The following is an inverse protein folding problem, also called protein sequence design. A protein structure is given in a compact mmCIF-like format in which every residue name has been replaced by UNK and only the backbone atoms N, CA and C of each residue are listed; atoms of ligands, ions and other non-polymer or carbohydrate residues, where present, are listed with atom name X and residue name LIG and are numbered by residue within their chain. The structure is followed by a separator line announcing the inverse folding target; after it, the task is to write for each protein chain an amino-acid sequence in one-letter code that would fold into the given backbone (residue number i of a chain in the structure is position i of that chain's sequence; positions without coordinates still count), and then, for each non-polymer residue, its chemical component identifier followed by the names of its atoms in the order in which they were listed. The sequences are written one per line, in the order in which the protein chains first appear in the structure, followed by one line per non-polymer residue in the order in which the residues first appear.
data_IF_767892379015
#
_entry.id   IF_767892379015
#
_cell.length_a   1.000
_cell.length_b   1.000
_cell.length_c   1.000
_cell.angle_alpha   90.00
_cell.angle_beta   90.00
_cell.angle_gamma   90.00
#
_symmetry.space_group_name_H-M   'P 1'
#
loop_
_entity.id
_entity.type
_entity.pdbx_description
1 polymer ?
#
# COMPACT_ATOMS: atom_id res chain seq x y z
N UNK A 1 5.77 4.55 24.49
CA UNK A 1 4.84 4.45 25.28
C UNK A 1 3.83 3.97 24.86
N UNK A 2 3.18 2.28 24.55
CA UNK A 2 2.03 1.59 23.94
C UNK A 2 0.86 2.14 24.40
N UNK A 3 -0.40 3.03 23.32
CA UNK A 3 -1.35 3.33 24.18
C UNK A 3 -2.46 2.03 24.49
N UNK A 4 -2.79 1.43 25.41
CA UNK A 4 -3.84 0.43 25.68
C UNK A 4 -5.28 1.38 25.38
N UNK A 5 -6.34 0.45 24.86
CA UNK A 5 -7.49 0.92 24.28
C UNK A 5 -8.21 -0.61 25.01
N UNK A 6 -8.69 -0.19 26.18
CA UNK A 6 -9.97 -1.30 26.39
C UNK A 6 -11.57 -0.95 25.84
N UNK A 7 -12.24 -2.22 25.96
CA UNK A 7 -13.45 -1.92 25.82
C UNK A 7 -14.36 -3.22 26.71
N UNK A 8 -14.98 -2.57 26.75
CA UNK A 8 -16.17 -3.64 27.33
C UNK A 8 -17.33 -4.26 26.50
N UNK A 9 -17.56 -5.74 26.08
CA UNK A 9 -18.27 -6.04 25.44
C UNK A 9 -19.28 -6.93 26.34
N UNK A 10 -20.70 -6.59 26.09
CA UNK A 10 -21.83 -7.81 26.75
C UNK A 10 -21.30 -9.00 25.93
N UNK A 11 -22.04 -10.65 26.31
CA UNK A 11 -21.54 -11.88 26.12
C UNK A 11 -22.48 -11.79 24.44
N UNK A 12 -23.60 -10.88 24.08
CA UNK A 12 -24.17 -10.88 22.51
C UNK A 12 -23.44 -10.21 21.74
N UNK A 13 -22.21 -9.20 21.90
CA UNK A 13 -21.46 -8.64 21.58
C UNK A 13 -20.35 -9.17 21.07
N UNK A 14 -19.78 -10.00 22.22
CA UNK A 14 -18.57 -10.26 22.25
C UNK A 14 -18.57 -11.58 21.48
N UNK A 15 -19.83 -12.48 21.34
CA UNK A 15 -20.06 -13.55 19.99
C UNK A 15 -20.26 -13.44 18.65
N UNK A 16 -21.32 -11.73 18.53
CA UNK A 16 -21.31 -11.43 17.14
C UNK A 16 -19.41 -10.63 17.06
N UNK A 17 -19.16 -10.39 17.26
CA UNK A 17 -17.93 -9.64 16.79
C UNK A 17 -17.06 -10.71 16.89
N UNK A 18 -16.74 -12.45 17.61
CA UNK A 18 -15.88 -13.20 17.60
C UNK A 18 -16.76 -13.51 16.25
N UNK A 19 -17.59 -14.03 15.79
CA UNK A 19 -18.31 -14.57 14.35
C UNK A 19 -17.47 -13.60 13.20
N UNK A 20 -17.56 -12.53 13.28
CA UNK A 20 -17.16 -11.79 12.46
C UNK A 20 -15.11 -11.16 12.03
N UNK A 21 -14.50 -11.92 13.06
CA UNK A 21 -13.36 -11.92 13.09
C UNK A 21 -13.21 -13.17 12.51
N UNK A 22 -13.88 -14.59 13.00
CA UNK A 22 -13.48 -15.67 12.20
C UNK A 22 -14.45 -15.85 10.97
N UNK A 23 -15.03 -15.40 10.06
CA UNK A 23 -14.77 -14.74 9.00
C UNK A 23 -14.50 -14.06 8.15
N UNK A 24 -13.71 -13.04 8.60
CA UNK A 24 -12.65 -12.49 7.93
C UNK A 24 -11.22 -12.99 8.04
N UNK A 25 -10.84 -13.87 8.81
CA UNK A 25 -9.49 -14.15 9.15
C UNK A 25 -8.88 -13.18 10.28
N UNK A 26 -9.31 -12.65 11.01
CA UNK A 26 -8.48 -11.37 11.44
C UNK A 26 -8.70 -11.81 12.59
N UNK A 27 -7.38 -11.14 13.46
CA UNK A 27 -7.31 -10.99 15.25
C UNK A 27 -7.96 -9.83 15.41
N UNK A 28 -8.15 -9.42 16.62
CA UNK A 28 -9.27 -8.72 17.26
C UNK A 28 -8.64 -7.28 17.49
N UNK A 29 -7.44 -7.16 17.13
CA UNK A 29 -6.75 -6.12 16.47
C UNK A 29 -7.16 -5.52 15.49
N UNK A 30 -6.89 -6.12 14.50
CA UNK A 30 -7.07 -6.31 13.33
C UNK A 30 -8.35 -5.56 13.15
N UNK A 31 -9.40 -6.28 13.39
CA UNK A 31 -11.43 -5.92 13.79
C UNK A 31 -11.38 -4.77 14.16
N UNK A 32 -10.83 -4.22 15.15
CA UNK A 32 -10.53 -2.82 15.37
C UNK A 32 -10.18 -2.06 15.00
N UNK A 33 -9.25 -2.08 13.92
CA UNK A 33 -8.63 -1.44 13.40
C UNK A 33 -9.44 -1.27 11.96
N UNK A 34 -9.99 -2.17 11.60
CA UNK A 34 -11.02 -2.23 10.23
C UNK A 34 -12.72 -1.68 10.92
N UNK A 35 -13.17 -2.14 12.15
CA UNK A 35 -14.00 -0.96 12.23
C UNK A 35 -13.95 0.51 12.86
N UNK A 36 -12.94 0.61 12.96
CA UNK A 36 -12.53 1.95 13.38
C UNK A 36 -12.65 2.83 12.14
N UNK A 37 -12.16 2.44 11.11
CA UNK A 37 -11.94 2.95 9.63
C UNK A 37 -13.13 3.01 9.39
N UNK A 38 -14.19 2.67 9.50
CA UNK A 38 -15.32 2.10 9.10
C UNK A 38 -16.61 3.30 9.54
N UNK A 39 -16.40 3.39 10.71
CA UNK A 39 -16.89 4.54 11.57
C UNK A 39 -16.23 5.60 11.48
N UNK A 40 -15.19 6.25 11.25
CA UNK A 40 -14.19 7.85 10.68
C UNK A 40 -15.42 7.99 9.42
N UNK A 41 -16.24 7.27 9.05
CA UNK A 41 -17.43 7.63 7.50
C UNK A 41 -16.27 7.12 6.45
N UNK A 42 -16.96 6.81 5.51
CA UNK A 42 -16.78 6.34 4.19
C UNK A 42 -16.01 7.48 3.40
N UNK A 43 -14.51 8.05 3.80
CA UNK A 43 -13.84 8.75 2.85
C UNK A 43 -13.00 7.67 1.88
N UNK A 44 -14.40 6.68 1.69
CA UNK A 44 -14.22 5.60 0.14
C UNK A 44 -13.24 4.71 -0.19
N UNK A 45 -13.60 3.76 -0.49
CA UNK A 45 -12.22 3.49 -1.63
C UNK A 45 -11.37 3.86 -2.08
N UNK A 46 -11.64 5.33 -2.27
CA UNK A 46 -10.21 6.23 -2.61
C UNK A 46 -9.21 6.12 -1.79
N UNK A 47 -9.84 6.26 -0.37
CA UNK A 47 -8.41 6.52 0.33
C UNK A 47 -7.49 5.16 0.57
N UNK A 48 -8.14 3.62 0.45
CA UNK A 48 -7.31 2.91 0.06
C UNK A 48 -6.43 2.99 -1.77
N UNK A 49 -7.21 3.83 -2.25
CA UNK A 49 -6.63 4.01 -3.62
C UNK A 49 -5.83 5.34 -3.91
N UNK A 50 -5.75 6.02 -2.63
CA UNK A 50 -5.22 7.18 -3.26
C UNK A 50 -3.44 7.41 -2.99
N UNK A 51 -2.97 6.31 -2.42
CA UNK A 51 -1.73 6.21 -2.36
C UNK A 51 -1.73 5.54 -4.39
N UNK A 52 -2.28 4.38 -4.73
CA UNK A 52 -2.35 4.41 -6.05
C UNK A 52 -2.27 5.04 -6.84
N UNK A 53 -3.40 6.07 -7.10
CA UNK A 53 -3.75 7.28 -7.73
C UNK A 53 -2.37 8.50 -7.84
N UNK A 54 -2.04 8.65 -8.98
CA UNK A 54 -1.15 9.30 -9.67
C UNK A 54 -1.04 10.52 -10.79
N UNK A 55 -0.83 11.97 -10.52
CA UNK A 55 -1.10 12.46 -11.61
C UNK A 55 0.21 12.61 -12.60
N UNK A 56 -0.15 12.15 -13.38
CA UNK A 56 0.84 11.88 -14.64
C UNK A 56 1.70 12.83 -14.81
N UNK A 57 1.50 14.36 -15.30
CA UNK A 57 2.34 15.40 -15.30
C UNK A 57 2.84 15.80 -13.99
N UNK A 58 2.71 15.07 -13.11
CA UNK A 58 3.86 14.57 -11.68
C UNK A 58 4.68 13.42 -11.93
N UNK A 59 4.89 13.32 -13.16
CA UNK A 59 6.00 11.80 -13.29
C UNK A 59 7.08 12.14 -13.61
N UNK A 60 7.78 11.89 -12.34
CA UNK A 60 9.31 12.19 -11.88
C UNK A 60 10.17 11.14 -11.94
N UNK A 61 10.08 10.24 -12.11
CA UNK A 61 10.73 8.63 -13.06
C UNK A 61 11.30 9.47 -13.93
N UNK A 62 12.86 9.16 -13.73
CA UNK A 62 14.20 9.26 -14.19
C UNK A 62 14.55 8.07 -15.28
N UNK A 63 14.63 8.24 -16.30
CA UNK A 63 14.80 7.18 -17.30
C UNK A 63 15.70 6.11 -16.91
N UNK A 64 15.85 4.78 -17.12
CA UNK A 64 16.52 3.98 -16.65
C UNK A 64 17.79 4.14 -17.45
N UNK A 65 18.95 4.36 -17.07
CA UNK A 65 19.75 4.39 -18.21
C UNK A 65 21.16 3.06 -17.45
N UNK A 66 21.62 2.88 -17.79
CA UNK A 66 22.91 2.06 -17.98
C UNK A 66 23.87 2.91 -16.89
N UNK A 67 23.80 1.80 -15.26
CA UNK A 67 24.40 2.37 -14.22
C UNK A 67 23.82 2.83 -13.50
N UNK A 68 22.18 3.14 -13.56
CA UNK A 68 21.34 3.45 -12.31
C UNK A 68 20.61 2.81 -11.76
N UNK A 69 20.87 2.54 -10.40
CA UNK A 69 20.07 1.72 -9.54
C UNK A 69 18.34 1.85 -9.64
N UNK A 70 17.81 1.93 -10.21
CA UNK A 70 16.36 2.00 -10.66
C UNK A 70 15.54 1.27 -9.60
N UNK A 71 16.07 -0.10 -10.50
CA UNK A 71 15.39 -1.26 -10.16
C UNK A 71 15.65 -1.81 -8.54
N UNK A 72 16.70 -1.40 -7.64
CA UNK A 72 16.82 -1.90 -6.32
C UNK A 72 15.70 -0.56 -5.79
N UNK A 73 15.58 0.72 -6.18
CA UNK A 73 15.05 2.05 -5.82
C UNK A 73 13.52 1.54 -5.96
N UNK A 74 13.01 0.65 -7.06
CA UNK A 74 11.92 -0.15 -6.90
C UNK A 74 11.67 -0.75 -6.09
N UNK A 75 12.36 -1.91 -5.95
CA UNK A 75 12.26 -3.60 -5.03
C UNK A 75 12.40 -2.42 -3.08
N UNK A 76 13.35 -1.68 -3.15
CA UNK A 76 13.09 -1.30 -1.83
C UNK A 76 11.71 -0.46 -1.27
N UNK A 77 11.43 0.18 -2.35
CA UNK A 77 9.69 1.29 -2.24
C UNK A 77 8.71 -0.10 -1.80
N UNK A 78 8.82 -1.45 -2.49
CA UNK A 78 8.45 -2.40 -2.40
C UNK A 78 7.79 -3.08 -1.18
N UNK A 79 9.33 -3.16 -0.46
CA UNK A 79 9.81 -4.18 0.50
C UNK A 79 9.50 -3.04 2.02
N UNK A 80 9.04 -1.65 1.81
CA UNK A 80 8.48 -0.87 2.27
C UNK A 80 7.00 -1.18 2.67
N UNK A 81 6.41 -1.32 1.61
CA UNK A 81 4.39 -1.07 1.68
C UNK A 81 4.66 -2.70 2.50
N UNK A 82 5.86 -3.94 2.35
CA UNK A 82 5.26 -5.29 3.02
C UNK A 82 5.47 -4.86 4.12
N UNK A 83 6.46 -3.67 4.65
CA UNK A 83 6.69 -3.68 5.98
C UNK A 83 5.47 -2.78 6.66
N UNK A 84 4.69 -2.42 6.02
CA UNK A 84 3.91 -1.89 6.24
C UNK A 84 3.77 -0.30 6.73
N UNK A 85 5.24 -0.17 6.38
CA UNK A 85 5.15 1.12 5.80
C UNK A 85 4.21 2.81 5.48
N UNK A 86 3.73 3.15 5.63
CA UNK A 86 2.87 4.60 5.24
C UNK A 86 3.57 5.59 4.71
N UNK A 87 3.37 5.64 3.04
CA UNK A 87 3.88 7.27 2.55
C UNK A 87 2.82 8.04 3.32
N UNK A 88 3.37 9.02 3.15
CA UNK A 88 2.52 10.21 3.64
C UNK A 88 2.32 11.07 2.30
N UNK A 89 1.11 11.41 2.01
CA UNK A 89 1.07 12.59 1.23
C UNK A 89 1.35 13.34 0.10
N UNK A 90 2.85 14.12 0.99
CA UNK A 90 3.96 14.66 0.17
C UNK A 90 4.91 13.81 -0.47
N UNK A 91 4.89 12.39 -0.07
CA UNK A 91 5.57 11.55 -0.33
C UNK A 91 5.07 11.49 -2.26
N UNK A 92 3.56 10.57 -1.93
CA UNK A 92 2.48 10.46 -3.28
C UNK A 92 2.54 11.58 -4.48
N UNK A 93 2.46 12.71 -3.80
CA UNK A 93 2.68 13.46 -5.07
C UNK A 93 3.09 12.97 -5.93
N UNK A 94 4.56 12.81 -6.28
CA UNK A 94 4.72 12.49 -7.58
C UNK A 94 5.30 10.84 -7.89
N UNK A 95 5.02 10.97 -9.20
CA UNK A 95 5.78 9.25 -9.29
C UNK A 95 7.22 9.00 -9.22
N UNK A 96 8.46 8.32 -8.21
CA UNK A 96 9.19 8.05 -8.43
C UNK A 96 9.42 6.55 -8.66
N UNK A 97 10.43 6.02 -9.06
CA UNK A 97 10.57 4.66 -8.95
C UNK A 97 10.68 4.12 -7.65
N UNK A 98 10.70 4.48 -6.65
CA UNK A 98 10.80 4.07 -5.46
C UNK A 98 9.08 4.04 -4.87
N UNK A 99 8.64 5.20 -5.12
CA UNK A 99 7.08 5.47 -4.91
C UNK A 99 6.38 4.50 -5.76
N UNK A 100 6.41 4.47 -7.26
CA UNK A 100 5.96 3.17 -7.60
C UNK A 100 5.90 1.58 -7.05
N UNK A 101 6.94 1.82 -6.65
CA UNK A 101 7.60 0.40 -5.99
C UNK A 101 6.52 -0.14 -4.85
N UNK A 102 6.88 1.08 -4.27
CA UNK A 102 5.44 0.95 -2.55
C UNK A 102 3.97 0.97 -3.13
N UNK A 103 3.96 1.54 -4.36
CA UNK A 103 2.63 1.38 -4.56
C UNK A 103 1.90 0.25 -5.04
N UNK A 104 2.77 -0.29 -5.63
CA UNK A 104 2.21 -1.73 -5.97
C UNK A 104 2.53 -3.02 -5.01
N UNK A 105 3.10 -2.94 -3.67
CA UNK A 105 3.30 -3.45 -3.13
C UNK A 105 2.72 -3.52 -2.22
N UNK A 106 1.94 -2.84 -2.05
CA UNK A 106 0.68 -2.03 -1.22
C UNK A 106 -0.74 -2.66 -2.21
N UNK A 107 -0.66 -3.11 -3.39
CA UNK A 107 -2.02 -3.71 -4.40
C UNK A 107 -1.63 -5.46 -4.16
N UNK A 108 -0.39 -6.04 -4.56
CA UNK A 108 0.23 -7.17 -4.39
C UNK A 108 0.63 -7.89 -3.42
N UNK A 109 1.43 -7.39 -2.07
CA UNK A 109 1.97 -7.81 -1.03
C UNK A 109 2.74 -8.39 -1.13
N UNK A 110 3.54 -9.80 -0.54
CA UNK A 110 4.71 -10.17 -1.04
C UNK A 110 4.66 -10.99 -1.87
N UNK A 111 5.52 -10.66 -2.96
CA UNK A 111 5.74 -10.88 -4.33
C UNK A 111 7.32 -11.32 -4.43
N UNK A 112 7.22 -12.47 -5.17
CA UNK A 112 8.50 -13.14 -5.92
C UNK A 112 9.73 -11.76 -6.22
N UNK A 113 10.85 -11.68 -6.13
CA UNK A 113 11.65 -10.99 -6.18
C UNK A 113 11.73 -10.89 -8.24
N UNK A 114 11.86 -12.04 -9.12
CA UNK A 114 11.50 -12.54 -10.39
C UNK A 114 10.09 -11.23 -11.00
N UNK A 115 9.14 -11.53 -10.40
CA UNK A 115 7.96 -10.87 -10.74
C UNK A 115 7.80 -9.61 -10.36
N UNK A 116 8.94 -9.11 -9.16
CA UNK A 116 9.31 -7.34 -9.29
C UNK A 116 10.03 -7.12 -10.33
N UNK A 117 10.83 -7.59 -10.72
CA UNK A 117 11.64 -7.33 -11.95
C UNK A 117 11.28 -7.80 -13.10
N UNK A 118 10.14 -8.50 -13.47
CA UNK A 118 9.21 -8.38 -14.51
C UNK A 118 8.35 -7.23 -14.79
N UNK A 119 7.34 -6.79 -13.57
CA UNK A 119 6.41 -5.43 -13.25
C UNK A 119 7.59 -4.14 -13.53
N UNK A 120 8.66 -4.40 -13.18
CA UNK A 120 9.53 -2.93 -13.52
C UNK A 120 9.82 -3.03 -15.09
N UNK A 121 10.17 -4.00 -15.38
CA UNK A 121 10.37 -3.76 -17.00
C UNK A 121 9.45 -3.54 -17.66
N UNK A 122 8.33 -4.07 -17.41
CA UNK A 122 6.84 -3.58 -18.03
C UNK A 122 6.81 -2.09 -17.87
N UNK A 123 6.92 -1.50 -16.72
CA UNK A 123 6.44 -0.22 -16.30
C UNK A 123 8.01 0.93 -17.17
N UNK A 124 8.94 0.16 -17.42
CA UNK A 124 9.79 1.01 -17.85
C UNK A 124 9.21 1.11 -19.67
N UNK A 125 8.82 0.28 -20.43
CA UNK A 125 8.64 0.38 -21.66
C UNK A 125 7.18 0.95 -21.61
N UNK A 126 6.43 1.39 -20.67
CA UNK A 126 5.38 1.96 -20.66
C UNK A 126 5.73 3.43 -20.54
N UNK A 127 6.82 3.83 -19.50
CA UNK A 127 7.45 5.23 -19.74
C UNK A 127 7.63 5.26 -21.09
N UNK A 128 8.61 4.86 -21.59
CA UNK A 128 9.32 5.08 -22.94
C UNK A 128 7.85 5.08 -24.05
N UNK A 129 7.13 4.73 -23.82
CA UNK A 129 5.57 4.83 -24.69
C UNK A 129 5.19 6.37 -24.46
N UNK A 130 4.95 6.46 -23.02
CA UNK A 130 4.31 7.66 -22.99
C UNK A 130 4.97 9.16 -23.04
N UNK A 131 6.39 9.11 -22.66
CA UNK A 131 7.20 10.30 -23.47
C UNK A 131 7.63 10.40 -24.71
N UNK A 132 6.68 9.23 -26.04
CA UNK A 132 7.12 9.33 -27.38
C UNK A 132 6.27 10.58 -27.58
#
# INVERSE_FOLDING_TARGET
MAREIRFELDDEQFEKMKEIKEDQGRTWAGLFVAGVRELEGSGSSTERLDGVKHDWDEDQRVFPEPGNDRLGSFKAGWTKAEQGEEFGSRALKGLSWHNLGWRLGMVFDDTPTELKEELYQWCVEQQKQTKK
#
